data_IF_033807024550
#
_entry.id   IF_033807024550
#
_cell.length_a   1.000
_cell.length_b   1.000
_cell.length_c   1.000
_cell.angle_alpha   90.00
_cell.angle_beta   90.00
_cell.angle_gamma   90.00
#
_symmetry.space_group_name_H-M   'P 1'
#
loop_
_entity.id
_entity.type
_entity.pdbx_description
1 polymer ?
#
# COMPACT_ATOMS: atom_id res chain seq x y z
N UNK A 1 3.90 -5.15 21.11
CA UNK A 1 4.72 -5.73 20.36
C UNK A 1 5.30 -7.68 19.90
N UNK A 2 4.29 -8.50 19.04
CA UNK A 2 4.65 -9.73 18.98
C UNK A 2 5.66 -10.27 18.70
N UNK A 3 6.01 -11.50 19.37
CA UNK A 3 7.38 -11.82 19.15
C UNK A 3 7.48 -12.67 17.86
N UNK A 4 6.27 -12.95 17.45
CA UNK A 4 6.18 -13.83 16.32
C UNK A 4 6.62 -13.36 14.79
N UNK A 5 6.08 -12.14 15.32
CA UNK A 5 6.14 -11.53 13.09
C UNK A 5 8.16 -11.39 13.24
N UNK A 6 8.72 -12.08 14.10
CA UNK A 6 10.57 -11.70 13.53
C UNK A 6 11.01 -13.27 13.74
N UNK A 7 10.06 -14.41 13.20
CA UNK A 7 9.99 -15.55 13.02
C UNK A 7 10.91 -15.47 11.64
N UNK A 8 10.65 -15.37 10.93
CA UNK A 8 11.25 -14.82 9.62
C UNK A 8 13.14 -14.68 9.95
N UNK A 9 13.02 -13.45 10.32
CA UNK A 9 14.49 -12.84 10.76
C UNK A 9 14.91 -13.66 11.40
N UNK A 10 14.40 -14.17 12.57
CA UNK A 10 15.50 -15.83 13.38
C UNK A 10 15.64 -16.55 12.51
N UNK A 11 15.02 -17.51 11.37
CA UNK A 11 14.98 -18.40 10.61
C UNK A 11 16.44 -17.51 9.65
N UNK A 12 16.46 -16.21 9.11
CA UNK A 12 17.32 -16.30 8.20
C UNK A 12 18.83 -15.73 8.78
N UNK A 13 18.83 -14.80 10.47
CA UNK A 13 20.02 -15.48 11.12
C UNK A 13 20.84 -16.29 11.00
N UNK A 14 20.09 -17.19 10.76
CA UNK A 14 21.31 -19.15 10.76
C UNK A 14 21.81 -19.76 9.47
N UNK A 15 20.98 -18.70 8.67
CA UNK A 15 21.15 -18.82 6.89
C UNK A 15 21.11 -17.67 5.88
N UNK A 16 22.34 -16.85 6.26
CA UNK A 16 21.98 -15.64 5.37
C UNK A 16 22.05 -15.57 4.45
N UNK A 17 21.16 -16.00 3.41
CA UNK A 17 20.70 -15.66 2.36
C UNK A 17 20.44 -14.11 1.80
N UNK A 18 20.69 -13.93 0.62
CA UNK A 18 20.31 -12.55 -0.23
C UNK A 18 18.68 -12.82 -0.24
N UNK A 19 17.59 -11.99 0.09
CA UNK A 19 16.23 -11.89 -0.46
C UNK A 19 16.10 -10.26 -1.09
N UNK A 20 14.72 -10.61 -0.82
CA UNK A 20 14.14 -8.75 -1.28
C UNK A 20 14.39 -8.20 -0.05
N UNK A 21 14.69 -8.37 1.15
CA UNK A 21 14.76 -7.88 2.93
C UNK A 21 16.34 -7.64 3.02
N UNK A 22 16.88 -8.45 2.65
CA UNK A 22 18.38 -8.67 3.04
C UNK A 22 19.19 -9.13 1.70
N UNK A 23 20.36 -8.16 2.16
CA UNK A 23 21.65 -7.74 1.05
C UNK A 23 22.44 -7.72 1.31
N UNK A 24 23.72 -8.16 0.21
CA UNK A 24 24.84 -7.84 1.07
C UNK A 24 25.47 -6.19 0.33
N UNK A 25 26.10 -5.40 1.25
CA UNK A 25 26.67 -4.75 0.24
C UNK A 25 28.44 -4.69 1.46
N UNK A 26 29.46 -4.39 -0.06
CA UNK A 26 31.03 -4.31 0.36
C UNK A 26 31.31 -3.19 0.89
N UNK A 27 32.53 -3.61 1.84
CA UNK A 27 33.22 -3.07 3.28
C UNK A 27 33.79 -1.61 2.22
N UNK A 28 34.04 -1.66 0.79
CA UNK A 28 34.66 -0.38 -0.24
C UNK A 28 33.42 0.66 -0.09
N UNK A 29 32.16 0.00 -0.22
CA UNK A 29 31.20 0.84 -0.68
C UNK A 29 30.66 1.78 1.00
N UNK A 30 30.84 0.80 2.10
CA UNK A 30 30.56 1.54 3.30
C UNK A 30 31.79 2.77 3.59
N UNK A 31 33.02 2.10 3.27
CA UNK A 31 33.90 3.14 3.18
C UNK A 31 33.92 4.55 2.22
N UNK A 32 33.20 4.62 1.06
CA UNK A 32 33.38 5.36 0.13
C UNK A 32 31.66 6.21 0.56
N UNK A 33 30.74 5.33 1.35
CA UNK A 33 29.67 6.29 2.01
C UNK A 33 29.72 7.08 3.63
N UNK A 34 31.38 6.97 4.15
CA UNK A 34 31.31 7.86 5.15
C UNK A 34 31.04 6.77 6.58
N UNK A 35 30.58 5.90 6.20
CA UNK A 35 30.38 4.52 7.41
C UNK A 35 28.58 5.36 7.52
N UNK A 36 28.17 5.70 6.67
CA UNK A 36 26.57 5.86 6.87
C UNK A 36 26.04 4.59 5.67
N UNK A 37 24.80 4.04 6.94
CA UNK A 37 24.73 2.26 6.93
C UNK A 37 23.34 2.53 6.38
N UNK A 38 22.60 4.30 5.85
CA UNK A 38 21.76 4.07 5.32
C UNK A 38 21.58 3.82 3.86
N UNK A 39 21.73 2.83 3.65
CA UNK A 39 21.89 2.55 1.91
C UNK A 39 20.70 1.79 1.37
N UNK A 40 20.42 2.25 1.06
CA UNK A 40 18.96 1.79 0.11
C UNK A 40 18.98 0.43 -0.74
N UNK A 41 18.04 -0.13 -0.20
CA UNK A 41 17.72 -1.57 -0.68
C UNK A 41 17.65 -1.53 -2.03
N UNK A 42 18.42 -2.22 -3.04
CA UNK A 42 18.32 -2.43 -4.38
C UNK A 42 17.09 -3.27 -4.54
N UNK A 43 16.48 -3.75 -3.76
CA UNK A 43 15.45 -4.71 -4.05
C UNK A 43 14.20 -4.27 -4.04
N UNK A 44 14.34 -3.17 -3.96
CA UNK A 44 12.62 -1.85 -2.95
C UNK A 44 12.20 -1.91 -4.62
N UNK A 45 11.70 -2.22 -5.46
CA UNK A 45 10.51 -1.79 -6.73
C UNK A 45 10.04 -1.07 -6.40
N UNK A 46 9.91 0.30 -6.76
CA UNK A 46 8.79 1.09 -6.52
C UNK A 46 7.70 0.84 -6.32
N UNK A 47 6.81 0.48 -5.39
CA UNK A 47 5.53 0.37 -5.34
C UNK A 47 4.95 1.56 -5.87
N UNK A 48 4.40 1.10 -7.70
CA UNK A 48 4.24 2.21 -7.85
C UNK A 48 2.69 2.34 -7.70
N UNK A 49 2.70 3.88 -6.64
CA UNK A 49 1.23 3.98 -5.72
C UNK A 49 0.18 4.81 -7.18
N UNK A 50 0.48 4.08 -8.04
CA UNK A 50 -0.54 4.41 -9.58
C UNK A 50 -0.28 6.00 -9.74
N UNK A 51 -0.55 6.72 -10.51
CA UNK A 51 -0.30 8.15 -11.02
C UNK A 51 -1.95 8.81 -10.83
N UNK A 52 -1.63 9.44 -9.36
CA UNK A 52 -2.13 10.60 -8.88
C UNK A 52 -3.89 10.73 -9.54
N UNK A 53 -3.44 11.21 -10.97
CA UNK A 53 -4.39 11.34 -11.39
C UNK A 53 -5.71 10.43 -11.65
N UNK A 54 -5.24 9.42 -12.30
CA UNK A 54 -5.51 8.00 -12.53
C UNK A 54 -6.84 8.04 -11.67
N UNK A 55 -5.95 7.78 -9.75
CA UNK A 55 -6.83 7.67 -8.53
C UNK A 55 -7.64 8.59 -8.61
N UNK A 56 -7.80 9.84 -8.56
CA UNK A 56 -8.62 11.32 -8.70
C UNK A 56 -9.32 11.08 -9.54
N UNK A 57 -9.34 10.47 -10.77
CA UNK A 57 -10.51 10.12 -11.93
C UNK A 57 -11.38 8.78 -11.12
N UNK A 58 -10.68 8.27 -10.91
CA UNK A 58 -11.56 6.22 -10.22
C UNK A 58 -12.49 6.60 -9.36
N UNK A 59 -11.36 8.27 -8.43
CA UNK A 59 -12.51 8.57 -7.26
C UNK A 59 -13.79 9.00 -7.55
N UNK A 60 -13.57 10.11 -8.67
CA UNK A 60 -14.73 10.89 -9.14
C UNK A 60 -15.73 9.62 -9.78
N UNK A 61 -15.28 8.97 -10.19
CA UNK A 61 -16.43 8.29 -10.76
C UNK A 61 -17.29 7.24 -9.78
N UNK A 62 -16.27 6.67 -8.38
CA UNK A 62 -16.79 6.25 -7.65
C UNK A 62 -17.82 7.44 -6.83
N UNK A 63 -17.41 8.50 -6.83
CA UNK A 63 -18.30 9.55 -6.22
C UNK A 63 -20.38 9.82 -6.81
N UNK A 64 -19.87 10.04 -8.32
CA UNK A 64 -21.01 9.58 -9.45
C UNK A 64 -21.97 8.78 -9.27
N UNK A 65 -21.18 7.41 -8.81
CA UNK A 65 -22.39 6.10 -8.80
C UNK A 65 -23.03 6.14 -7.33
N UNK A 66 -22.29 6.49 -5.80
CA UNK A 66 -22.54 6.79 -4.87
C UNK A 66 -23.96 8.18 -5.06
N UNK A 67 -23.71 8.89 -5.76
CA UNK A 67 -24.38 10.03 -5.85
C UNK A 67 -25.71 9.04 -6.42
N UNK A 68 -25.86 8.60 -7.97
CA UNK A 68 -26.63 8.14 -8.38
C UNK A 68 -27.34 7.01 -7.66
N UNK A 69 -26.74 6.18 -6.29
CA UNK A 69 -27.43 5.49 -5.96
C UNK A 69 -28.20 5.90 -4.61
N UNK A 70 -27.98 7.04 -4.16
CA UNK A 70 -28.59 7.76 -3.32
C UNK A 70 -29.49 8.37 -3.55
N UNK A 71 -29.98 8.70 -4.66
CA UNK A 71 -30.73 9.48 -5.90
C UNK A 71 -31.71 8.87 -5.53
N UNK A 72 -31.30 7.07 -6.38
CA UNK A 72 -32.27 6.06 -6.93
C UNK A 72 -33.12 6.02 -5.14
N UNK A 73 -32.23 5.71 -4.05
CA UNK A 73 -32.86 4.80 -2.77
C UNK A 73 -33.57 6.81 -2.07
N UNK A 74 -33.75 7.72 -2.28
CA UNK A 74 -34.14 8.51 -1.91
C UNK A 74 -35.73 8.36 -2.77
N UNK A 75 -35.87 8.73 -4.33
CA UNK A 75 -36.70 8.43 -5.22
C UNK A 75 -37.35 6.62 -4.05
N UNK A 76 -36.90 5.71 -4.22
CA UNK A 76 -37.69 4.86 -4.00
C UNK A 76 -38.60 5.00 -2.43
N UNK A 77 -38.20 5.73 -1.85
CA UNK A 77 -38.18 6.17 -0.15
C UNK A 77 -39.46 7.38 -0.13
N UNK A 78 -39.54 8.13 -1.31
CA UNK A 78 -40.89 8.47 -1.26
C UNK A 78 -42.18 8.60 -1.98
N UNK A 79 -41.49 7.64 -3.06
CA UNK A 79 -42.40 6.67 -3.63
C UNK A 79 -43.14 5.29 -2.30
N UNK A 80 -42.31 5.23 -1.82
CA UNK A 80 -42.79 4.38 -0.83
C UNK A 80 -43.86 5.23 0.88
N UNK A 81 -43.47 5.78 0.62
CA UNK A 81 -43.81 7.08 1.45
C UNK A 81 -45.52 8.21 1.05
N UNK A 82 -45.29 8.25 0.02
CA UNK A 82 -45.87 9.20 -1.22
C UNK A 82 -47.93 7.83 -1.17
N UNK A 83 -47.03 6.79 -1.51
CA UNK A 83 -48.43 5.61 -1.86
C UNK A 83 -49.30 5.82 -0.44
N UNK A 84 -48.97 6.27 0.81
CA UNK A 84 -49.73 6.06 2.15
C UNK A 84 -51.29 7.25 1.59
N UNK A 85 -52.27 6.95 0.84
CA UNK A 85 -53.06 7.69 1.09
C UNK A 85 -54.33 7.17 0.49
#
# INVERSE_FOLDING_TARGET
>A
MRIEEFEPEKRWWKKRKESEYAWKVSVKDVIANNYNLDIKNPHIVDENHGDPKDILKEYHEIEKKIEKVRNTLKKELMDALGETK
#
